data_IF_810436362083
#
_entry.id   IF_810436362083
#
_cell.length_a   1.000
_cell.length_b   1.000
_cell.length_c   1.000
_cell.angle_alpha   90.00
_cell.angle_beta   90.00
_cell.angle_gamma   90.00
#
_symmetry.space_group_name_H-M   'P 1'
#
loop_
_entity.id
_entity.type
_entity.pdbx_description
1 polymer ?
#
# COMPACT_ATOMS: atom_id res chain seq x y z
N UNK A 1 5.64 4.79 -21.69
CA UNK A 1 6.01 4.58 -20.58
C UNK A 1 5.08 3.14 -20.06
N UNK A 2 3.81 2.84 -20.53
CA UNK A 2 2.85 1.50 -20.71
C UNK A 2 4.00 0.39 -20.27
N UNK A 3 4.93 -0.06 -21.20
CA UNK A 3 5.79 -1.34 -20.80
C UNK A 3 6.33 -1.37 -19.52
N UNK A 4 7.13 0.12 -19.19
CA UNK A 4 7.68 0.13 -17.94
C UNK A 4 7.18 -0.08 -16.99
N UNK A 5 5.97 0.66 -16.73
CA UNK A 5 4.54 1.03 -15.85
C UNK A 5 4.17 -0.51 -15.64
N UNK A 6 3.79 -1.12 -17.00
CA UNK A 6 3.11 -2.70 -16.22
C UNK A 6 4.05 -3.71 -15.84
N UNK A 7 5.70 -3.33 -15.94
CA UNK A 7 6.82 -4.17 -15.08
C UNK A 7 7.09 -3.88 -14.00
N UNK A 8 6.93 -2.59 -13.07
CA UNK A 8 6.49 -1.89 -12.23
C UNK A 8 5.73 -3.00 -11.21
N UNK A 9 3.98 -2.82 -11.76
CA UNK A 9 2.98 -2.86 -11.59
C UNK A 9 3.15 -4.59 -11.19
N UNK A 10 3.54 -5.49 -11.88
CA UNK A 10 3.70 -6.31 -11.70
C UNK A 10 4.59 -7.25 -10.67
N UNK A 11 5.22 -6.43 -10.15
CA UNK A 11 6.00 -6.05 -9.12
C UNK A 11 5.75 -5.40 -7.65
N UNK A 12 4.36 -4.85 -7.85
CA UNK A 12 3.87 -4.63 -6.41
C UNK A 12 2.91 -5.64 -6.13
N UNK A 13 2.77 -6.48 -5.60
CA UNK A 13 2.22 -7.88 -5.17
C UNK A 13 1.46 -7.95 -3.58
N UNK A 14 2.11 -7.15 -2.87
CA UNK A 14 1.83 -6.75 -1.37
C UNK A 14 2.24 -5.54 -0.87
N UNK A 15 1.13 -4.76 0.18
CA UNK A 15 0.66 -3.66 0.76
C UNK A 15 0.63 -3.88 2.33
N UNK A 16 1.35 -3.31 3.10
CA UNK A 16 1.55 -3.02 4.66
C UNK A 16 1.14 -2.30 5.42
N UNK A 17 0.30 -2.02 6.25
CA UNK A 17 0.00 -0.67 7.07
C UNK A 17 0.94 -0.37 8.24
N UNK A 18 0.88 0.56 8.40
CA UNK A 18 1.88 0.90 9.56
C UNK A 18 1.52 1.90 10.45
N UNK A 19 1.64 2.15 11.95
CA UNK A 19 1.37 3.27 12.58
C UNK A 19 2.21 4.53 12.85
N UNK A 20 3.22 3.98 12.59
CA UNK A 20 4.02 5.36 12.20
C UNK A 20 5.53 5.27 10.40
N UNK A 21 5.92 6.52 10.50
CA UNK A 21 6.75 6.12 9.28
C UNK A 21 8.09 4.44 9.17
N UNK A 22 7.60 3.94 8.01
CA UNK A 22 8.24 2.61 8.79
C UNK A 22 9.94 2.82 8.71
N UNK A 23 10.68 3.57 8.43
CA UNK A 23 12.00 3.85 7.87
C UNK A 23 12.33 2.79 6.51
N UNK A 24 13.40 2.93 6.20
CA UNK A 24 14.61 2.05 5.01
C UNK A 24 14.00 0.74 5.42
N UNK A 25 13.64 -0.15 4.05
CA UNK A 25 12.78 -1.53 4.37
C UNK A 25 11.85 -1.91 4.77
N UNK A 26 10.97 -0.91 5.23
CA UNK A 26 9.25 -0.98 5.60
C UNK A 26 9.19 -1.81 6.90
N UNK A 27 10.19 -1.99 7.94
CA UNK A 27 10.37 -3.37 8.81
C UNK A 27 9.66 -2.51 10.33
N UNK A 28 9.60 -1.31 10.33
CA UNK A 28 9.36 -0.48 11.66
C UNK A 28 8.04 -0.33 11.94
N UNK A 29 7.63 -0.26 12.99
CA UNK A 29 6.12 0.66 12.82
C UNK A 29 4.76 -0.24 11.98
N UNK A 30 4.97 -1.69 12.25
CA UNK A 30 4.33 -2.15 11.78
C UNK A 30 2.55 -2.68 11.84
N UNK A 31 1.82 -2.04 11.56
CA UNK A 31 0.21 -2.47 12.37
C UNK A 31 -0.01 -3.91 12.69
N UNK A 32 -0.99 -4.20 13.23
CA UNK A 32 -1.38 -5.59 13.43
C UNK A 32 -2.44 -6.47 12.53
N UNK A 33 -2.56 -5.19 11.70
CA UNK A 33 -3.53 -5.89 10.52
C UNK A 33 -2.59 -6.60 9.60
N UNK A 34 -3.07 -7.79 8.89
CA UNK A 34 -2.16 -8.78 7.68
C UNK A 34 -1.64 -7.75 5.98
N UNK A 35 -1.01 -7.85 5.77
CA UNK A 35 -0.39 -7.70 4.62
C UNK A 35 -1.76 -8.10 3.52
N UNK A 36 -2.16 -7.58 2.70
CA UNK A 36 -2.88 -7.10 1.67
C UNK A 36 -2.31 -6.95 0.36
N UNK A 37 -3.04 -8.23 -1.21
CA UNK A 37 -2.60 -7.53 -2.21
C UNK A 37 -3.16 -6.99 -2.98
N UNK A 38 -2.51 -5.62 -3.78
CA UNK A 38 -3.39 -4.57 -4.18
C UNK A 38 -3.70 -5.13 -5.65
N UNK A 39 -4.81 -4.81 -5.57
CA UNK A 39 -5.79 -5.18 -7.41
C UNK A 39 -5.11 -3.66 -8.54
N UNK A 40 -4.04 -3.68 -9.47
CA UNK A 40 -3.98 -2.02 -10.05
C UNK A 40 -4.80 -2.28 -10.85
N UNK A 41 -5.17 -1.22 -11.20
CA UNK A 41 -5.47 -0.65 -12.88
C UNK A 41 -4.51 -1.11 -13.91
N UNK A 42 -5.05 -1.31 -15.20
CA UNK A 42 -3.99 -0.57 -16.80
C UNK A 42 -3.17 0.53 -16.53
N UNK A 43 -2.00 0.61 -16.54
CA UNK A 43 -1.69 2.05 -16.78
C UNK A 43 -1.85 2.69 -17.74
N UNK A 44 -1.98 4.54 -17.80
CA UNK A 44 -2.41 4.65 -18.80
C UNK A 44 -1.39 5.21 -19.56
N UNK A 45 -1.62 5.72 -20.77
CA UNK A 45 -0.10 6.23 -22.10
C UNK A 45 1.16 6.81 -21.16
N UNK A 46 0.76 7.95 -19.99
CA UNK A 46 2.04 8.15 -19.23
C UNK A 46 2.34 7.04 -18.13
N UNK A 47 1.64 6.01 -17.85
CA UNK A 47 2.26 5.26 -17.12
C UNK A 47 1.89 5.38 -15.57
N UNK A 48 0.83 6.09 -15.43
CA UNK A 48 0.04 5.99 -13.99
C UNK A 48 -0.74 5.04 -13.99
N UNK A 49 -0.94 4.46 -13.02
CA UNK A 49 -1.85 3.45 -12.67
C UNK A 49 -2.27 3.71 -10.68
N UNK A 50 -3.58 3.28 -10.37
CA UNK A 50 -4.22 3.25 -9.23
C UNK A 50 -4.44 1.83 -8.85
N UNK A 51 -5.36 1.69 -7.86
CA UNK A 51 -6.06 0.85 -7.38
C UNK A 51 -7.50 0.41 -7.87
N UNK A 52 -7.42 -1.02 -9.09
CA UNK A 52 -8.98 -1.12 -9.12
C UNK A 52 -9.84 -1.67 -8.59
N UNK A 53 -9.36 -1.80 -7.15
CA UNK A 53 -10.79 -1.95 -5.85
C UNK A 53 -9.91 -1.52 -4.68
N UNK A 54 -11.07 -0.72 -3.85
CA UNK A 54 -10.05 -0.71 -2.24
C UNK A 54 -9.60 -1.80 -1.91
N UNK A 55 -8.35 -1.31 -0.98
CA UNK A 55 -7.96 -2.21 -0.34
C UNK A 55 -8.74 -2.16 0.85
N UNK A 56 -9.17 -3.36 1.53
CA UNK A 56 -9.81 -3.57 3.01
C UNK A 56 -8.91 -4.33 3.69
N UNK A 57 -7.86 -3.61 4.89
CA UNK A 57 -7.52 -4.10 5.85
C UNK A 57 -8.07 -4.47 7.30
N UNK A 58 -8.41 -5.73 7.82
CA UNK A 58 -8.84 -6.45 8.84
C UNK A 58 -7.46 -7.05 10.00
N UNK A 59 -8.26 -6.82 11.08
CA UNK A 59 -7.50 -7.63 12.63
C UNK A 59 -6.53 -5.93 12.94
N UNK A 60 -6.63 -5.28 12.62
CA UNK A 60 -6.32 -3.78 13.13
C UNK A 60 -6.31 -4.04 14.46
N UNK A 61 -5.25 -2.95 15.18
CA UNK A 61 -5.77 -2.91 16.78
C UNK A 61 -7.01 -1.69 16.36
N UNK A 62 -7.98 -1.70 17.12
CA UNK A 62 -9.13 -0.91 16.99
C UNK A 62 -8.97 0.54 17.55
N UNK A 63 -9.59 1.31 16.72
CA UNK A 63 -9.36 2.84 16.65
C UNK A 63 -7.69 3.36 16.92
N UNK A 64 -6.74 2.48 16.56
CA UNK A 64 -4.92 2.60 16.51
C UNK A 64 -4.61 3.48 15.12
N UNK A 65 -3.56 3.77 15.07
CA UNK A 65 -3.02 4.73 14.28
C UNK A 65 -2.92 3.64 12.65
N UNK A 66 -3.23 4.36 11.59
CA UNK A 66 -2.66 4.30 10.35
C UNK A 66 -2.07 5.36 9.37
N UNK A 67 -0.53 5.27 9.56
CA UNK A 67 -0.25 6.49 8.94
C UNK A 67 0.19 6.62 7.49
N UNK A 68 1.14 5.29 7.36
CA UNK A 68 1.71 4.77 6.40
C UNK A 68 1.33 3.66 5.63
N UNK A 69 1.97 3.47 4.65
CA UNK A 69 1.63 2.06 3.87
C UNK A 69 3.05 2.03 3.22
N UNK A 70 3.32 0.36 3.39
CA UNK A 70 4.42 0.22 2.41
C UNK A 70 4.53 -0.98 1.20
N UNK A 71 5.11 -0.69 -0.20
CA UNK A 71 4.73 -1.37 -0.73
C UNK A 71 5.86 -2.67 -0.91
N UNK A 72 5.35 -4.03 -1.24
CA UNK A 72 6.18 -5.48 -1.52
C UNK A 72 5.43 -6.16 -2.79
N UNK A 73 6.96 -7.21 -2.96
CA UNK A 73 6.31 -7.63 -4.31
C UNK A 73 5.46 -9.08 -3.91
N UNK A 74 5.36 -9.34 -2.75
CA UNK A 74 4.35 -9.96 -2.45
C UNK A 74 3.97 -10.27 -0.68
N UNK A 75 2.84 -11.20 -0.24
CA UNK A 75 2.84 -11.04 0.83
C UNK A 75 3.07 -12.07 1.98
N UNK A 76 4.78 -12.95 1.49
CA UNK A 76 5.23 -13.96 1.72
C UNK A 76 5.46 -14.01 2.80
N UNK A 77 5.76 -12.56 3.23
CA UNK A 77 7.16 -12.26 4.68
C UNK A 77 8.43 -11.95 4.04
N UNK A 78 9.04 -12.12 3.14
CA UNK A 78 9.60 -12.66 2.26
C UNK A 78 10.15 -11.74 0.89
N UNK A 79 8.91 -11.02 0.62
CA UNK A 79 8.55 -10.23 -0.07
C UNK A 79 10.08 -8.61 -0.17
N UNK A 80 10.35 -8.60 -1.83
CA UNK A 80 11.29 -7.44 -2.02
C UNK A 80 10.38 -6.14 -1.61
N UNK A 81 10.91 -5.15 -0.87
CA UNK A 81 10.45 -3.99 -0.39
C UNK A 81 10.65 -2.77 -1.15
N UNK A 82 9.63 -2.31 -2.28
CA UNK A 82 9.61 -1.47 -2.58
C UNK A 82 9.34 0.81 -2.57
N UNK A 83 9.02 0.62 -1.46
CA UNK A 83 8.82 1.91 -1.03
C UNK A 83 7.49 2.43 0.04
N UNK A 84 7.91 3.28 0.82
CA UNK A 84 6.94 3.88 1.76
C UNK A 84 6.49 4.91 1.41
N UNK A 85 5.02 5.51 2.02
CA UNK A 85 4.31 6.15 1.26
C UNK A 85 3.34 6.79 2.45
N UNK A 86 3.67 8.29 2.56
CA UNK A 86 2.56 8.24 3.56
C UNK A 86 1.20 8.69 3.54
N UNK A 87 0.32 7.79 4.14
CA UNK A 87 -0.91 7.70 3.91
C UNK A 87 -2.01 9.11 4.66
N UNK A 88 -2.96 9.98 3.82
CA UNK A 88 -3.71 10.49 3.93
C UNK A 88 -5.41 10.65 3.65
N UNK A 89 -6.51 11.90 4.37
CA UNK A 89 -7.38 11.06 4.76
C UNK A 89 -7.61 10.41 6.25
N UNK A 90 -8.54 9.20 6.33
CA UNK A 90 -8.74 9.08 8.03
C UNK A 90 -7.14 7.76 8.21
N UNK A 91 -7.09 7.94 8.77
CA UNK A 91 -5.54 7.52 9.66
C UNK A 91 -5.78 6.71 11.06
N UNK A 92 -6.98 6.01 10.78
CA UNK A 92 -7.45 4.92 12.00
C UNK A 92 -8.16 3.66 11.19
N UNK A 93 -7.64 2.79 12.28
CA UNK A 93 -8.47 1.54 12.11
C UNK A 93 -9.82 2.16 12.87
N UNK A 94 -11.33 1.65 12.31
CA UNK A 94 -12.42 1.93 13.14
C UNK A 94 -12.86 0.80 14.59
N UNK A 95 -13.80 1.00 14.85
CA UNK A 95 -14.09 -0.07 16.25
C UNK A 95 -13.63 -1.33 16.27
N UNK A 96 -13.98 -2.06 15.09
CA UNK A 96 -13.64 -3.75 14.90
C UNK A 96 -12.30 -3.57 14.40
N UNK A 97 -11.45 -2.96 14.12
CA UNK A 97 -9.79 -3.19 13.85
C UNK A 97 -9.80 -3.22 11.74
N UNK A 98 -10.82 -2.41 11.66
CA UNK A 98 -10.87 -2.51 9.67
C UNK A 98 -10.29 -1.19 9.54
N UNK A 99 -10.00 -0.94 8.44
CA UNK A 99 -9.76 0.27 7.44
C UNK A 99 -9.46 -0.05 5.87
N UNK A 100 -10.39 0.71 5.05
CA UNK A 100 -10.78 0.27 3.76
C UNK A 100 -9.70 2.12 3.10
N UNK A 101 -8.66 1.37 2.35
CA UNK A 101 -7.71 2.36 1.72
C UNK A 101 -8.92 2.52 0.17
N UNK A 102 -9.49 3.33 -0.45
CA UNK A 102 -10.28 3.39 -0.98
C UNK A 102 -9.61 4.12 -2.29
N UNK A 103 -8.44 4.29 -2.20
CA UNK A 103 -7.80 5.21 -3.58
C UNK A 103 -6.05 5.31 -2.87
N UNK A 104 -5.40 4.67 -3.66
CA UNK A 104 -3.97 5.11 -4.12
C UNK A 104 -3.19 4.85 -5.87
N UNK A 105 -2.87 5.77 -5.67
CA UNK A 105 -2.62 6.51 -7.16
C UNK A 105 -1.06 6.59 -7.46
N UNK A 106 -0.27 6.14 -8.21
CA UNK A 106 0.88 5.78 -8.53
C UNK A 106 1.09 6.75 -9.59
N UNK A 107 1.57 7.70 -9.90
CA UNK A 107 1.74 8.60 -11.06
C UNK A 107 3.29 8.42 -10.99
N UNK A 108 4.17 8.02 -12.45
CA UNK A 108 5.19 7.93 -13.19
C UNK A 108 5.61 9.57 -13.56
N UNK A 109 5.28 10.47 -13.21
CA UNK A 109 5.81 11.58 -13.32
C UNK A 109 6.74 12.05 -11.73
N UNK A 110 8.34 12.11 -12.55
CA UNK A 110 9.19 13.03 -11.75
C UNK A 110 8.46 14.63 -11.67
N UNK A 111 8.38 14.69 -10.62
CA UNK A 111 8.49 16.32 -10.29
C UNK A 111 9.58 16.84 -10.07
#
# INVERSE_FOLDING_TARGET
MVDGANGIRSNLGGAQLHTANPGTGGAASKSSAGMEVPSWTSPTADGDFGLAAPMVFEGGTPNGPVTWISLWSNTSGSGVWKGNFALTGDNTFDSNGVITIETFDLNGSAT
#
